data_IF_401165676167
#
_entry.id   IF_401165676167
#
_cell.length_a   1.000
_cell.length_b   1.000
_cell.length_c   1.000
_cell.angle_alpha   90.00
_cell.angle_beta   90.00
_cell.angle_gamma   90.00
#
_symmetry.space_group_name_H-M   'P 1'
#
loop_
_entity.id
_entity.type
_entity.pdbx_description
1 polymer ?
#
# COMPACT_ATOMS: atom_id res chain seq x y z
N UNK A 1 -51.02 5.58 30.24
CA UNK A 1 -50.44 6.27 29.05
C UNK A 1 -48.95 6.52 29.26
N UNK A 2 -48.63 5.64 28.25
CA UNK A 2 -46.67 6.00 27.98
C UNK A 2 -46.62 6.24 27.11
N UNK A 3 -46.10 7.60 26.93
CA UNK A 3 -45.49 8.21 25.64
C UNK A 3 -44.37 7.21 25.07
N UNK A 4 -44.43 7.06 24.10
CA UNK A 4 -42.82 6.03 23.30
C UNK A 4 -41.88 7.35 22.72
N UNK A 5 -40.96 6.94 22.97
CA UNK A 5 -39.52 7.99 23.02
C UNK A 5 -39.48 7.77 21.13
N UNK A 6 -39.55 9.06 20.77
CA UNK A 6 -39.13 9.19 19.06
C UNK A 6 -37.46 8.73 19.11
N UNK A 7 -37.17 7.72 18.24
CA UNK A 7 -35.82 8.01 17.59
C UNK A 7 -35.58 9.17 17.16
N UNK A 8 -34.49 9.49 17.59
CA UNK A 8 -33.61 10.60 16.82
C UNK A 8 -33.00 10.07 15.45
N UNK A 9 -33.08 10.91 14.57
CA UNK A 9 -32.47 10.58 13.63
C UNK A 9 -31.19 11.01 13.20
N UNK A 10 -30.03 10.26 13.14
CA UNK A 10 -28.90 10.18 13.17
C UNK A 10 -28.67 9.46 11.89
N UNK A 11 -28.12 10.47 10.65
CA UNK A 11 -27.46 10.11 9.46
C UNK A 11 -26.47 8.90 9.18
N UNK A 12 -26.93 7.76 8.61
CA UNK A 12 -26.25 6.73 8.08
C UNK A 12 -25.28 7.32 6.67
N UNK A 13 -24.50 8.43 6.74
CA UNK A 13 -23.22 8.57 6.32
C UNK A 13 -22.09 7.69 5.67
N UNK A 14 -22.00 6.98 4.82
CA UNK A 14 -20.98 5.90 4.23
C UNK A 14 -19.49 6.43 5.14
N UNK A 15 -19.01 5.65 6.65
CA UNK A 15 -17.92 5.78 6.81
C UNK A 15 -16.79 6.35 5.48
N UNK A 16 -16.00 7.11 6.07
CA UNK A 16 -14.72 7.48 5.06
C UNK A 16 -14.11 6.12 5.15
N UNK A 17 -13.42 6.09 3.67
CA UNK A 17 -12.48 4.72 3.83
C UNK A 17 -11.38 4.64 4.97
N UNK A 18 -11.24 3.33 5.65
CA UNK A 18 -10.43 3.29 6.36
C UNK A 18 -9.21 3.86 6.61
N UNK A 19 -8.48 4.91 6.89
CA UNK A 19 -7.05 5.40 6.87
C UNK A 19 -6.42 3.54 6.30
N UNK A 20 -5.34 3.45 5.02
CA UNK A 20 -5.02 2.57 4.97
C UNK A 20 -3.98 2.68 5.62
N UNK A 21 -3.91 1.75 6.79
CA UNK A 21 -3.01 2.30 8.03
C UNK A 21 -1.65 1.91 7.66
N UNK A 22 -1.20 2.96 8.12
CA UNK A 22 0.61 2.93 8.10
C UNK A 22 1.18 1.76 8.62
N UNK A 23 1.94 0.77 8.32
CA UNK A 23 2.00 -0.35 9.40
C UNK A 23 2.90 0.69 10.48
N UNK A 24 2.61 1.05 11.47
CA UNK A 24 3.56 1.49 12.22
C UNK A 24 5.15 0.49 13.24
N UNK A 25 5.94 0.80 12.19
CA UNK A 25 7.21 -0.07 12.60
C UNK A 25 8.15 0.80 13.76
N UNK A 26 7.75 1.20 14.82
CA UNK A 26 8.18 1.43 15.48
C UNK A 26 10.02 1.54 15.44
N UNK A 27 10.60 2.79 15.81
CA UNK A 27 11.89 3.28 15.77
C UNK A 27 12.69 2.79 14.09
N UNK A 28 12.00 2.47 13.30
CA UNK A 28 12.22 2.82 12.21
C UNK A 28 11.67 3.58 10.97
N UNK A 29 12.20 3.40 10.17
CA UNK A 29 12.22 4.31 8.77
C UNK A 29 12.02 3.63 7.45
N UNK A 30 11.53 4.44 6.06
CA UNK A 30 11.50 3.82 5.13
C UNK A 30 12.89 4.75 4.71
N UNK A 31 13.85 4.17 4.20
CA UNK A 31 14.55 4.54 3.14
C UNK A 31 14.52 4.09 1.58
N UNK A 32 15.38 4.97 0.87
CA UNK A 32 14.92 4.22 -0.45
C UNK A 32 17.01 4.47 -1.12
N UNK A 33 17.24 3.33 -1.73
CA UNK A 33 18.72 3.15 -2.32
C UNK A 33 18.28 3.63 -3.48
N UNK A 34 19.27 4.44 -4.12
CA UNK A 34 19.39 4.44 -5.98
C UNK A 34 19.88 3.79 -6.27
N UNK A 35 19.68 3.38 -7.82
CA UNK A 35 20.33 2.67 -8.73
C UNK A 35 21.26 3.21 -9.06
N UNK A 36 22.41 2.36 -9.48
CA UNK A 36 23.45 3.13 -10.13
C UNK A 36 23.70 3.25 -11.70
N UNK A 37 23.06 2.31 -12.36
CA UNK A 37 22.86 2.36 -13.68
C UNK A 37 21.46 2.92 -14.20
N UNK A 38 20.30 3.15 -13.73
CA UNK A 38 18.99 3.82 -13.34
C UNK A 38 18.98 4.63 -12.19
N UNK A 39 19.62 5.88 -12.15
CA UNK A 39 19.16 7.17 -11.39
C UNK A 39 17.72 6.77 -10.85
N UNK A 40 16.71 7.13 -11.75
CA UNK A 40 15.23 6.74 -11.36
C UNK A 40 14.88 6.02 -10.75
N UNK A 41 15.68 4.62 -10.14
CA UNK A 41 15.20 3.47 -9.72
C UNK A 41 15.59 3.46 -7.90
N UNK A 42 14.28 3.72 -7.44
CA UNK A 42 14.54 3.69 -5.90
C UNK A 42 14.37 2.69 -5.22
N UNK A 43 15.32 2.14 -4.82
CA UNK A 43 14.74 0.64 -4.07
C UNK A 43 14.05 0.74 -2.62
N UNK A 44 12.97 0.25 -2.36
CA UNK A 44 12.80 0.55 -1.09
C UNK A 44 13.88 -0.41 0.24
N UNK A 45 13.97 0.06 1.13
CA UNK A 45 14.42 -0.47 2.64
C UNK A 45 13.75 0.24 3.84
N UNK A 46 13.91 -0.66 4.64
CA UNK A 46 13.84 -0.22 5.64
C UNK A 46 14.72 -0.05 6.57
N UNK A 47 15.16 1.12 7.80
CA UNK A 47 16.25 1.26 8.51
C UNK A 47 15.96 1.48 9.87
N UNK A 48 16.13 0.55 10.63
CA UNK A 48 16.11 0.46 11.93
C UNK A 48 17.22 0.73 13.23
N UNK A 49 16.57 1.78 13.94
CA UNK A 49 17.39 2.67 14.78
C UNK A 49 17.90 2.11 16.07
N UNK A 50 19.08 1.28 16.18
CA UNK A 50 19.20 0.54 17.86
C UNK A 50 19.91 1.83 18.77
N UNK A 51 19.30 0.95 19.80
CA UNK A 51 19.77 1.64 21.36
C UNK A 51 21.66 1.77 21.55
N UNK A 52 21.84 2.65 21.52
CA UNK A 52 23.82 2.77 21.90
C UNK A 52 23.58 1.20 23.17
N UNK A 53 25.09 0.77 22.93
CA UNK A 53 25.59 -0.31 23.64
C UNK A 53 26.03 0.56 24.60
N UNK A 54 26.03 -0.01 26.06
CA UNK A 54 26.78 0.67 27.33
C UNK A 54 27.10 -0.49 28.17
N UNK A 55 28.78 -0.42 28.06
CA UNK A 55 30.10 -1.56 28.65
C UNK A 55 30.17 -1.37 30.07
N UNK A 56 30.49 -2.29 30.30
CA UNK A 56 30.96 -2.65 31.68
C UNK A 56 31.65 -1.77 32.70
N UNK A 57 32.61 -0.86 31.90
CA UNK A 57 33.83 0.25 32.24
C UNK A 57 32.98 1.89 31.91
N UNK A 58 31.51 1.11 32.07
CA UNK A 58 30.73 2.75 31.59
C UNK A 58 30.81 3.69 30.18
N UNK A 59 31.50 2.95 29.21
CA UNK A 59 31.71 3.33 27.59
C UNK A 59 30.59 3.60 27.16
N UNK A 60 30.05 3.98 26.45
CA UNK A 60 28.59 4.09 25.32
C UNK A 60 29.10 4.20 23.69
N UNK A 61 28.80 3.19 23.30
CA UNK A 61 28.93 2.50 21.59
C UNK A 61 28.17 3.10 21.28
N UNK A 62 28.05 3.83 19.77
CA UNK A 62 26.35 4.22 18.98
C UNK A 62 26.90 3.31 18.03
N UNK A 63 25.27 2.81 17.79
CA UNK A 63 25.20 1.50 17.12
C UNK A 63 24.44 1.86 15.77
N UNK A 64 25.41 1.54 14.34
CA UNK A 64 24.52 2.35 13.26
C UNK A 64 23.59 1.25 12.84
N UNK A 65 22.56 2.30 12.36
CA UNK A 65 20.82 1.26 12.25
C UNK A 65 20.85 -0.04 11.09
N UNK A 66 20.36 -0.45 11.56
CA UNK A 66 20.69 -1.36 10.71
C UNK A 66 19.64 -1.77 9.58
N UNK A 67 19.79 -2.00 8.18
CA UNK A 67 18.93 -2.55 6.83
C UNK A 67 18.19 -3.28 6.81
N UNK A 68 16.65 -3.17 6.59
CA UNK A 68 16.22 -4.63 5.98
C UNK A 68 15.78 -4.52 4.61
N UNK A 69 15.36 -5.31 4.37
CA UNK A 69 14.09 -5.72 3.23
C UNK A 69 12.90 -4.72 3.90
N UNK A 70 12.38 -4.33 2.55
CA UNK A 70 10.98 -3.85 3.14
C UNK A 70 10.13 -3.65 1.77
N UNK A 71 8.68 -5.13 2.06
CA UNK A 71 8.36 -5.66 1.36
C UNK A 71 6.59 -4.69 0.93
N UNK A 72 6.66 -3.94 1.97
CA UNK A 72 5.05 -2.92 2.28
C UNK A 72 5.09 -2.57 0.87
N UNK A 73 5.61 -1.96 -0.36
CA UNK A 73 5.32 -1.12 -0.95
C UNK A 73 4.81 0.39 -0.72
N UNK A 74 4.32 1.14 -1.61
CA UNK A 74 3.88 2.59 -1.57
C UNK A 74 3.49 2.56 -0.36
N UNK A 75 2.39 1.58 0.53
CA UNK A 75 1.24 1.97 1.63
C UNK A 75 2.17 2.06 2.82
N UNK A 76 3.35 0.93 2.75
CA UNK A 76 4.41 1.36 3.92
C UNK A 76 4.92 2.76 3.84
N UNK A 77 4.97 3.53 2.81
CA UNK A 77 5.76 4.75 2.66
C UNK A 77 4.84 6.32 3.47
N UNK A 78 5.07 6.66 4.42
CA UNK A 78 4.04 8.04 5.22
C UNK A 78 4.04 9.26 4.37
N UNK A 79 5.03 9.40 3.36
CA UNK A 79 5.21 10.54 1.77
C UNK A 79 3.71 9.44 1.06
N UNK A 80 3.15 8.64 0.79
CA UNK A 80 2.78 8.48 -0.27
C UNK A 80 1.37 7.96 0.19
N UNK A 81 0.53 9.15 -0.89
CA UNK A 81 -1.22 9.55 -0.80
C UNK A 81 -2.00 8.71 -1.66
N UNK A 82 -2.17 7.30 -1.93
CA UNK A 82 -2.53 6.61 -2.81
C UNK A 82 -4.16 6.66 -2.44
N UNK A 83 -4.75 6.42 -3.52
CA UNK A 83 -5.91 5.75 -3.73
C UNK A 83 -6.00 4.30 -4.31
N UNK A 84 -7.22 4.03 -3.49
CA UNK A 84 -6.99 1.95 -3.63
C UNK A 84 -7.89 1.93 -4.86
N UNK A 85 -9.03 2.85 -5.19
CA UNK A 85 -9.72 2.88 -6.37
C UNK A 85 -9.09 3.29 -7.77
N UNK A 86 -7.94 3.43 -7.48
CA UNK A 86 -6.46 4.09 -9.12
C UNK A 86 -5.72 3.18 -9.05
N UNK A 87 -5.50 2.33 -8.00
CA UNK A 87 -4.01 1.24 -7.99
C UNK A 87 -3.13 2.05 -7.86
N UNK A 88 -1.86 1.46 -7.54
CA UNK A 88 -0.27 2.01 -7.41
C UNK A 88 0.26 2.93 -8.80
N UNK A 89 0.99 3.43 -8.44
CA UNK A 89 1.59 4.00 -9.90
C UNK A 89 2.51 3.23 -10.52
N UNK A 90 2.38 3.13 -11.62
CA UNK A 90 2.94 1.98 -12.49
C UNK A 90 4.64 2.43 -12.77
N UNK A 91 5.11 2.47 -11.77
CA UNK A 91 6.82 2.95 -11.71
C UNK A 91 7.86 2.02 -12.61
N UNK A 92 7.49 0.95 -13.32
CA UNK A 92 7.78 0.21 -14.30
C UNK A 92 7.47 0.54 -15.85
N UNK A 93 6.51 1.24 -15.97
CA UNK A 93 5.93 0.91 -17.04
C UNK A 93 6.88 1.75 -18.55
N UNK A 94 7.57 2.50 -18.32
CA UNK A 94 8.28 3.36 -19.04
C UNK A 94 9.51 2.43 -19.54
N UNK A 95 10.30 1.86 -18.12
CA UNK A 95 11.42 1.14 -18.22
C UNK A 95 10.93 -0.39 -18.94
N UNK A 96 9.86 -1.12 -19.11
CA UNK A 96 9.58 -2.05 -20.05
C UNK A 96 9.61 -1.81 -21.77
N UNK A 97 8.70 -0.26 -21.89
CA UNK A 97 8.34 0.08 -22.94
C UNK A 97 9.83 0.56 -23.55
N UNK A 98 10.94 1.14 -22.71
CA UNK A 98 12.35 1.65 -23.31
C UNK A 98 12.71 0.43 -23.85
N UNK A 99 12.08 -1.06 -23.32
CA UNK A 99 13.43 -2.25 -23.69
C UNK A 99 13.54 -2.96 -25.49
N UNK A 100 12.03 -2.33 -25.81
CA UNK A 100 11.38 -2.22 -27.41
C UNK A 100 11.21 -3.55 -27.42
N UNK A 101 10.77 -4.31 -26.15
CA UNK A 101 10.90 -5.92 -26.54
C UNK A 101 9.18 -6.12 -26.27
N UNK A 102 7.95 -5.41 -26.32
CA UNK A 102 6.79 -5.41 -25.77
C UNK A 102 6.08 -4.26 -27.10
N UNK A 103 4.56 -5.14 -26.62
CA UNK A 103 3.77 -4.01 -27.88
C UNK A 103 2.77 -4.07 -26.99
N UNK A 104 1.80 -2.84 -26.93
CA UNK A 104 0.68 -2.97 -26.69
C UNK A 104 -0.95 -3.54 -27.56
N UNK A 105 -1.55 -3.99 -26.37
CA UNK A 105 -2.73 -4.89 -27.20
C UNK A 105 -3.90 -4.36 -25.77
N UNK A 106 -4.82 -4.67 -27.05
CA UNK A 106 -6.13 -4.27 -26.71
C UNK A 106 -6.91 -5.89 -25.27
N UNK A 107 -6.93 -5.90 -23.90
CA UNK A 107 -7.01 -6.60 -22.91
C UNK A 107 -8.37 -6.83 -23.09
N UNK A 108 -8.61 -8.59 -22.72
CA UNK A 108 -9.36 -9.06 -23.11
C UNK A 108 -10.81 -8.87 -22.24
N UNK A 109 -11.92 -8.80 -22.90
CA UNK A 109 -13.06 -8.65 -22.01
C UNK A 109 -13.40 -9.77 -20.64
N UNK A 110 -14.03 -8.87 -19.98
CA UNK A 110 -14.18 -9.80 -18.24
C UNK A 110 -15.87 -10.18 -19.22
N UNK A 111 -15.60 -11.79 -18.75
CA UNK A 111 -17.09 -12.53 -18.98
C UNK A 111 -17.57 -12.90 -17.56
N UNK A 112 -18.75 -13.10 -17.47
CA UNK A 112 -19.54 -13.23 -15.88
C UNK A 112 -19.17 -14.83 -15.03
N UNK A 113 -18.35 -15.44 -16.07
CA UNK A 113 -17.74 -16.41 -15.43
C UNK A 113 -16.37 -16.69 -14.81
N UNK A 114 -15.71 -15.19 -14.92
CA UNK A 114 -14.43 -14.82 -14.53
C UNK A 114 -15.06 -14.70 -13.03
N UNK A 115 -15.78 -14.35 -12.80
CA UNK A 115 -16.32 -14.43 -11.36
C UNK A 115 -17.34 -14.83 -10.92
N UNK A 116 -17.34 -15.96 -11.07
CA UNK A 116 -18.19 -17.56 -10.94
C UNK A 116 -19.59 -17.94 -11.72
N UNK A 117 -19.81 -16.45 -12.15
CA UNK A 117 -21.33 -16.59 -12.99
C UNK A 117 -21.81 -17.62 -14.11
N UNK A 118 -22.92 -17.98 -13.97
CA UNK A 118 -22.93 -18.42 -15.08
C UNK A 118 -23.51 -18.17 -16.43
N UNK A 119 -23.89 -16.93 -16.04
CA UNK A 119 -24.55 -16.42 -17.17
C UNK A 119 -24.21 -14.76 -16.73
N UNK A 120 -24.33 -13.46 -17.56
CA UNK A 120 -24.74 -12.06 -17.57
C UNK A 120 -26.10 -11.90 -16.67
N UNK A 121 -27.03 -12.63 -16.60
CA UNK A 121 -28.74 -12.72 -16.06
C UNK A 121 -28.14 -13.08 -14.45
N UNK A 122 -27.08 -14.08 -13.72
CA UNK A 122 -27.15 -14.27 -13.04
C UNK A 122 -26.12 -13.46 -12.33
N UNK A 123 -25.10 -12.84 -12.88
CA UNK A 123 -24.27 -11.41 -12.11
C UNK A 123 -25.41 -11.15 -12.32
N UNK A 124 -26.17 -9.80 -12.49
CA UNK A 124 -27.11 -8.91 -12.31
C UNK A 124 -28.05 -9.12 -11.17
N UNK A 125 -28.68 -10.50 -11.03
CA UNK A 125 -29.68 -10.84 -10.34
C UNK A 125 -28.52 -11.03 -9.08
N UNK A 126 -27.30 -10.99 -8.51
CA UNK A 126 -26.70 -11.49 -7.50
C UNK A 126 -25.94 -9.79 -6.76
N UNK A 127 -25.99 -8.61 -8.32
CA UNK A 127 -25.64 -7.70 -7.45
C UNK A 127 -26.86 -6.90 -6.94
N UNK A 128 -28.14 -7.10 -7.11
CA UNK A 128 -29.63 -6.57 -6.97
C UNK A 128 -29.69 -6.71 -5.13
#
# INVERSE_FOLDING_TARGET
MITPNEPDAAGNSPAAPADAATPDFPNSRRVYVEGSLYPEVRVPMREISLTPTKSFNGEIEENEPVRVYDASGPWGDPDFQGDVTKGLPALRREWIAARQDVEAYEGRAVKPMDNGYLSDRHAEYAST
#
